data_IF_647098847404
#
_entry.id   IF_647098847404
#
_cell.length_a   1.000
_cell.length_b   1.000
_cell.length_c   1.000
_cell.angle_alpha   90.00
_cell.angle_beta   90.00
_cell.angle_gamma   90.00
#
_symmetry.space_group_name_H-M   'P 1'
#
loop_
_entity.id
_entity.type
_entity.pdbx_description
1 polymer ?
#
# COMPACT_ATOMS: atom_id res chain seq x y z
N UNK A 1 6.54 13.94 -10.20
CA UNK A 1 6.45 12.99 -10.76
C UNK A 1 5.60 11.59 -10.09
N UNK A 2 4.71 11.49 -10.78
CA UNK A 2 4.33 9.96 -10.14
C UNK A 2 2.46 9.75 -9.42
N UNK A 3 1.46 10.58 -10.50
CA UNK A 3 0.03 9.96 -10.23
C UNK A 3 0.08 8.03 -11.35
N UNK A 4 -0.31 7.52 -10.47
CA UNK A 4 -0.75 5.78 -10.73
C UNK A 4 -2.21 5.89 -10.87
N UNK A 5 -3.03 5.37 -11.82
CA UNK A 5 -4.82 5.02 -11.92
C UNK A 5 -4.32 4.41 -10.97
N UNK A 6 -5.38 4.14 -10.04
CA UNK A 6 -5.83 3.65 -8.71
C UNK A 6 -7.79 3.48 -8.75
N UNK A 7 -8.23 2.29 -8.52
CA UNK A 7 -9.73 2.13 -7.75
C UNK A 7 -9.45 2.21 -6.44
N UNK A 8 -9.98 3.31 -6.06
CA UNK A 8 -10.30 3.86 -4.28
C UNK A 8 -11.39 3.55 -3.69
N UNK A 9 -11.58 2.77 -2.83
CA UNK A 9 -13.32 2.65 -2.05
C UNK A 9 -12.33 3.15 -0.74
N UNK A 10 -13.60 3.81 -0.15
CA UNK A 10 -13.90 4.54 1.61
C UNK A 10 -13.68 6.00 1.63
N UNK A 11 -13.35 6.34 2.59
CA UNK A 11 -12.93 7.62 2.92
C UNK A 11 -11.27 7.98 2.43
N UNK A 12 -11.57 9.50 2.14
CA UNK A 12 -9.85 10.01 1.61
C UNK A 12 -9.49 9.85 2.61
N UNK A 13 -7.67 9.59 3.08
CA UNK A 13 -7.10 9.38 3.43
C UNK A 13 -5.45 9.77 3.45
N UNK A 14 -4.70 10.35 4.37
CA UNK A 14 -3.00 11.18 3.69
C UNK A 14 -2.36 10.15 4.76
N UNK A 15 -1.97 9.20 4.24
CA UNK A 15 -0.51 8.11 4.98
C UNK A 15 0.64 8.39 4.38
N UNK A 16 1.46 8.50 4.77
CA UNK A 16 3.07 8.39 4.51
C UNK A 16 3.53 7.09 4.45
N UNK A 17 4.07 6.55 3.54
CA UNK A 17 4.80 5.48 4.15
C UNK A 17 6.35 5.56 3.40
N UNK A 18 6.74 4.51 4.01
CA UNK A 18 8.39 4.56 3.58
C UNK A 18 8.89 4.09 2.20
N UNK A 19 8.65 4.82 1.24
CA UNK A 19 9.27 4.18 0.20
C UNK A 19 10.04 3.26 -0.70
N UNK A 20 10.97 3.36 0.15
CA UNK A 20 12.01 1.78 0.34
C UNK A 20 11.38 0.49 0.62
N UNK A 21 10.19 0.56 1.54
CA UNK A 21 9.80 -0.81 2.05
C UNK A 21 8.79 -0.53 0.41
N UNK A 22 8.38 0.25 0.23
CA UNK A 22 7.21 -0.07 -0.84
C UNK A 22 7.76 -0.42 -2.06
N UNK A 23 9.03 -0.08 -2.63
CA UNK A 23 9.69 -0.53 -3.47
C UNK A 23 9.78 -2.00 -3.24
N UNK A 24 10.55 -2.24 -2.24
CA UNK A 24 11.07 -3.50 -1.98
C UNK A 24 9.67 -4.37 -1.81
N UNK A 25 8.93 -4.05 -1.63
CA UNK A 25 7.36 -4.95 -1.59
C UNK A 25 6.93 -5.35 -3.27
N UNK A 26 6.36 -3.96 -3.91
CA UNK A 26 6.61 -4.50 -5.28
C UNK A 26 7.44 -4.82 -5.74
N UNK A 27 8.88 -4.88 -5.60
CA UNK A 27 10.16 -6.17 -6.41
C UNK A 27 9.43 -7.38 -6.42
N UNK A 28 8.90 -7.39 -4.98
CA UNK A 28 8.91 -9.03 -4.92
C UNK A 28 7.24 -9.66 -5.69
N UNK A 29 6.42 -9.28 -5.84
CA UNK A 29 5.06 -8.94 -6.00
C UNK A 29 5.33 -9.09 -7.83
N UNK A 30 4.58 -10.20 -8.78
CA UNK A 30 4.59 -10.37 -10.00
C UNK A 30 3.34 -10.07 -11.17
N UNK A 31 2.89 -9.65 -10.12
CA UNK A 31 1.14 -9.47 -10.58
C UNK A 31 0.72 -8.09 -10.95
N UNK A 32 -0.21 -8.59 -11.96
CA UNK A 32 -0.43 -7.53 -12.56
C UNK A 32 -1.00 -6.12 -11.93
N UNK A 33 -1.84 -6.41 -10.30
CA UNK A 33 -2.70 -5.60 -10.10
C UNK A 33 -2.19 -5.68 -8.19
N UNK A 34 -2.15 -4.77 -7.78
CA UNK A 34 -1.92 -4.88 -6.23
C UNK A 34 -3.19 -4.11 -5.24
N UNK A 35 -3.52 -4.90 -3.88
CA UNK A 35 -4.37 -4.29 -3.36
C UNK A 35 -3.73 -3.88 -1.75
N UNK A 36 -4.06 -2.18 -1.56
CA UNK A 36 -3.26 -1.80 -0.46
C UNK A 36 -4.78 -1.51 0.25
N UNK A 37 -4.73 -2.25 1.20
CA UNK A 37 -5.33 -1.73 2.59
C UNK A 37 -5.19 -1.51 3.70
N UNK A 38 -5.68 -0.16 3.71
CA UNK A 38 -5.65 0.60 4.97
C UNK A 38 -7.21 1.31 5.90
N UNK A 39 -7.01 0.63 7.17
CA UNK A 39 -8.01 1.44 7.99
C UNK A 39 -7.96 2.92 8.65
N UNK A 40 -6.69 3.26 9.41
CA UNK A 40 -6.87 4.75 9.62
C UNK A 40 -4.80 5.01 9.27
N UNK A 41 -4.79 5.98 9.28
CA UNK A 41 -3.45 6.78 9.05
C UNK A 41 -2.43 6.15 9.65
N UNK A 42 -2.45 5.43 10.76
CA UNK A 42 -1.45 5.09 11.98
C UNK A 42 -1.70 3.74 12.26
N UNK A 43 -2.23 3.32 11.38
CA UNK A 43 -2.21 1.74 11.60
C UNK A 43 -1.47 1.11 10.31
N UNK A 44 -1.16 0.06 10.52
CA UNK A 44 -0.09 -0.97 9.82
C UNK A 44 -1.18 -0.78 8.26
N UNK A 45 -0.82 -0.67 7.39
CA UNK A 45 -1.26 -1.01 6.09
C UNK A 45 -0.69 -2.33 5.18
N UNK A 46 -1.79 -2.84 4.48
CA UNK A 46 -2.07 -4.07 4.24
C UNK A 46 -1.65 -4.06 2.25
N UNK A 47 -0.56 -4.88 1.92
CA UNK A 47 -0.14 -5.35 0.82
C UNK A 47 -0.51 -6.91 0.30
N UNK A 48 -1.21 -7.16 -0.87
CA UNK A 48 -1.75 -8.12 -1.33
C UNK A 48 -1.94 -8.19 -3.01
N UNK A 49 -1.16 -8.91 -3.61
CA UNK A 49 -1.50 -9.04 -5.20
C UNK A 49 -3.25 -9.60 -5.21
N UNK A 50 -3.73 -9.02 -6.26
CA UNK A 50 -4.72 -8.93 -6.79
C UNK A 50 -5.01 -10.54 -7.30
N UNK A 51 -5.99 -11.44 -7.16
CA UNK A 51 -5.97 -12.78 -7.97
C UNK A 51 -5.75 -14.20 -7.22
N UNK A 52 -4.78 -13.48 -6.05
CA UNK A 52 -3.89 -14.13 -5.76
C UNK A 52 -3.59 -14.50 -4.44
N UNK A 53 -4.08 -15.91 -3.45
CA UNK A 53 -4.18 -15.35 -2.05
C UNK A 53 -2.99 -15.95 -1.25
N UNK A 54 -1.81 -16.26 -1.99
CA UNK A 54 -0.69 -16.70 -1.28
C UNK A 54 0.67 -15.61 -0.97
N UNK A 55 0.59 -14.18 -0.89
CA UNK A 55 1.00 -13.75 -0.53
C UNK A 55 0.07 -12.02 0.59
N UNK A 56 0.89 -11.91 1.34
CA UNK A 56 0.41 -10.85 2.48
C UNK A 56 1.71 -10.25 3.06
N UNK A 57 1.37 -9.00 2.92
CA UNK A 57 2.42 -7.82 3.36
C UNK A 57 1.92 -6.82 4.38
N UNK A 58 2.79 -7.09 5.49
CA UNK A 58 2.43 -5.49 6.55
C UNK A 58 3.00 -4.20 6.21
N UNK A 59 2.99 -2.85 6.24
CA UNK A 59 4.30 -2.21 5.88
C UNK A 59 3.45 -0.90 7.47
N UNK A 60 4.47 -0.56 7.88
CA UNK A 60 3.80 0.36 9.21
C UNK A 60 3.57 1.79 8.24
N UNK A 61 3.12 2.90 8.55
CA UNK A 61 3.09 4.14 8.32
C UNK A 61 4.01 5.15 8.93
N UNK A 62 4.37 5.90 8.60
CA UNK A 62 5.18 6.86 8.82
C UNK A 62 4.31 7.82 9.72
N UNK A 63 4.50 8.51 10.87
CA UNK A 63 3.96 10.31 11.09
C UNK A 63 4.74 10.55 10.84
N UNK A 64 3.79 12.02 9.67
CA UNK A 64 4.42 12.76 9.30
C UNK A 64 3.45 14.25 9.85
N UNK A 65 3.83 15.10 9.85
CA UNK A 65 2.91 16.88 10.09
C UNK A 65 2.83 17.29 8.72
N UNK A 66 1.43 17.36 8.03
CA UNK A 66 0.91 18.32 7.33
C UNK A 66 1.16 19.43 7.23
#
# INVERSE_FOLDING_TARGET
VGEIDATVEGEESKIAFNGKYLTEVLSVLNEAQVALETTNPSSPGVLRPVGVDNYLHVIMPMFVQW
#
